data_IF_601653179079
#
_entry.id   IF_601653179079
#
_cell.length_a   1.000
_cell.length_b   1.000
_cell.length_c   1.000
_cell.angle_alpha   90.00
_cell.angle_beta   90.00
_cell.angle_gamma   90.00
#
_symmetry.space_group_name_H-M   'P 1'
#
loop_
_entity.id
_entity.type
_entity.pdbx_description
1 polymer ?
#
# COMPACT_ATOMS: atom_id res chain seq x y z
N UNK A 1 12.10 -23.56 -1.18
CA UNK A 1 11.26 -22.44 -1.80
C UNK A 1 11.19 -22.29 -3.05
N UNK A 2 10.54 -22.95 -3.85
CA UNK A 2 10.61 -22.47 -5.46
C UNK A 2 10.08 -21.06 -5.31
N UNK A 3 10.55 -19.98 -6.09
CA UNK A 3 9.88 -18.56 -6.81
C UNK A 3 8.45 -19.12 -7.28
N UNK A 4 7.41 -18.93 -7.10
CA UNK A 4 6.57 -18.77 -8.58
C UNK A 4 6.70 -17.86 -9.40
N UNK A 5 6.16 -18.75 -10.67
CA UNK A 5 6.40 -17.95 -12.00
C UNK A 5 5.61 -16.42 -11.99
N UNK A 6 4.64 -16.64 -11.05
CA UNK A 6 4.23 -14.93 -10.78
C UNK A 6 5.07 -14.07 -9.92
N UNK A 7 5.75 -14.25 -9.44
CA UNK A 7 6.64 -13.40 -8.37
C UNK A 7 7.68 -13.18 -9.19
N UNK A 8 8.32 -14.08 -10.22
CA UNK A 8 9.18 -14.06 -11.38
C UNK A 8 9.00 -12.95 -11.92
N UNK A 9 7.99 -13.10 -12.48
CA UNK A 9 7.29 -11.92 -13.56
C UNK A 9 7.25 -11.24 -12.79
N UNK A 10 6.38 -10.51 -11.62
CA UNK A 10 6.49 -9.32 -10.61
C UNK A 10 7.88 -8.66 -10.33
N UNK A 11 8.62 -9.59 -10.20
CA UNK A 11 10.14 -8.84 -10.38
C UNK A 11 10.80 -7.96 -11.69
N UNK A 12 10.51 -8.74 -12.63
CA UNK A 12 10.95 -8.23 -14.05
C UNK A 12 9.98 -6.95 -14.46
N UNK A 13 8.88 -7.09 -14.30
CA UNK A 13 7.63 -5.93 -14.52
C UNK A 13 7.50 -4.79 -13.33
N UNK A 14 8.44 -4.63 -12.20
CA UNK A 14 8.47 -3.83 -10.91
C UNK A 14 9.49 -3.23 -11.13
N UNK A 15 9.25 -1.56 -10.83
CA UNK A 15 10.21 -0.55 -10.83
C UNK A 15 10.99 -0.98 -8.79
N UNK A 16 11.50 -0.04 -9.64
CA UNK A 16 12.07 0.63 -7.51
C UNK A 16 12.38 2.20 -7.77
N UNK A 17 12.99 2.74 -6.72
CA UNK A 17 13.21 4.08 -6.45
C UNK A 17 13.64 4.72 -7.89
N UNK A 18 14.25 4.23 -8.49
CA UNK A 18 15.27 4.92 -9.66
C UNK A 18 13.73 4.71 -10.83
N UNK A 19 12.66 4.19 -11.40
CA UNK A 19 11.93 3.99 -12.27
C UNK A 19 10.71 4.40 -11.25
N UNK A 20 10.27 5.68 -10.34
CA UNK A 20 9.40 6.36 -9.75
C UNK A 20 9.60 7.22 -10.16
N UNK A 21 8.78 8.13 -11.26
CA UNK A 21 8.29 9.75 -11.34
C UNK A 21 7.30 10.35 -10.24
N UNK A 22 6.98 9.70 -9.17
CA UNK A 22 6.18 10.07 -8.26
C UNK A 22 6.60 11.29 -7.20
N UNK A 23 6.90 12.01 -6.80
CA UNK A 23 7.43 12.39 -5.35
C UNK A 23 7.11 11.61 -4.38
N UNK A 24 5.95 12.13 -4.33
CA UNK A 24 5.29 11.41 -3.00
C UNK A 24 5.69 9.63 -2.93
N UNK A 25 5.15 8.82 -4.07
CA UNK A 25 5.90 7.58 -4.10
C UNK A 25 7.63 7.46 -3.89
N UNK A 26 8.07 8.28 -4.50
CA UNK A 26 9.64 8.23 -4.44
C UNK A 26 10.49 8.61 -2.27
N UNK A 27 9.40 8.83 -1.77
CA UNK A 27 9.80 10.08 -0.46
C UNK A 27 9.10 8.27 0.19
N UNK A 28 8.01 8.00 -0.13
CA UNK A 28 7.31 6.56 0.98
C UNK A 28 8.40 5.49 0.49
N UNK A 29 9.26 5.33 -0.04
CA UNK A 29 10.41 4.16 -0.43
C UNK A 29 10.99 4.41 -0.21
N UNK A 30 11.84 6.00 -0.06
CA UNK A 30 13.38 6.52 0.45
C UNK A 30 13.27 6.73 1.86
N UNK A 31 12.40 7.37 2.20
CA UNK A 31 12.04 7.77 3.57
C UNK A 31 11.16 6.67 4.56
N UNK A 32 10.74 5.64 3.99
CA UNK A 32 10.26 4.99 5.08
C UNK A 32 10.63 3.16 4.54
N UNK A 33 10.30 2.71 3.13
CA UNK A 33 10.97 1.09 2.54
C UNK A 33 12.16 1.03 2.88
N UNK A 34 13.27 1.62 2.79
CA UNK A 34 14.55 1.32 2.42
C UNK A 34 15.35 2.23 3.70
N UNK A 35 14.61 2.52 4.90
CA UNK A 35 15.24 2.54 5.38
C UNK A 35 16.05 1.43 6.53
N UNK A 36 17.24 1.63 7.02
CA UNK A 36 17.48 0.46 7.44
C UNK A 36 17.49 0.20 9.22
N UNK A 37 16.40 1.07 10.08
CA UNK A 37 16.54 1.22 10.65
C UNK A 37 15.43 0.62 11.55
N UNK A 38 15.51 -0.28 12.76
CA UNK A 38 15.02 -1.09 13.59
C UNK A 38 13.75 0.14 13.97
N UNK A 39 12.34 -0.27 13.83
CA UNK A 39 11.37 0.57 13.98
C UNK A 39 10.26 -0.37 14.68
N UNK A 40 9.79 0.31 16.48
CA UNK A 40 8.87 -0.17 16.57
C UNK A 40 7.57 -0.61 15.98
N UNK A 41 6.60 -2.10 16.35
CA UNK A 41 5.69 -2.06 15.67
C UNK A 41 4.81 -1.26 16.01
N UNK A 42 4.44 -0.74 14.96
CA UNK A 42 3.27 0.50 15.08
C UNK A 42 2.18 -0.07 15.67
N UNK A 43 0.89 0.72 16.72
CA UNK A 43 0.17 -0.03 17.58
C UNK A 43 -1.14 -0.29 16.61
N UNK A 44 -1.51 0.35 15.33
CA UNK A 44 -2.46 -0.31 14.43
C UNK A 44 -1.86 -1.67 13.75
N UNK A 45 -1.24 -1.65 13.65
CA UNK A 45 -0.60 -3.19 13.03
C UNK A 45 -0.39 -4.29 13.97
N UNK A 46 -0.12 -4.22 15.21
CA UNK A 46 -0.24 -4.89 16.06
C UNK A 46 -2.03 -5.92 16.40
N UNK A 47 -2.67 -4.67 16.41
CA UNK A 47 -4.31 -5.11 16.45
C UNK A 47 -4.23 -5.83 14.81
N UNK A 48 -4.22 -6.11 13.63
CA UNK A 48 -4.42 -6.18 12.84
C UNK A 48 -3.44 -7.34 12.44
N UNK A 49 -2.07 -7.51 12.66
CA UNK A 49 -1.65 -9.12 12.73
C UNK A 49 -2.64 -9.98 13.26
N UNK A 50 -3.15 -9.52 14.80
CA UNK A 50 -4.02 -10.64 15.14
C UNK A 50 -5.27 -11.13 14.27
N UNK A 51 -6.03 -10.10 14.35
CA UNK A 51 -7.09 -9.97 13.52
C UNK A 51 -7.13 -10.70 12.24
N UNK A 52 -6.22 -10.06 11.57
CA UNK A 52 -6.04 -10.82 9.56
C UNK A 52 -5.22 -11.65 9.59
N UNK A 53 -4.37 -12.21 10.64
CA UNK A 53 -3.45 -13.60 11.03
C UNK A 53 -2.28 -13.46 9.76
N UNK A 54 -1.72 -12.11 9.91
CA UNK A 54 -0.75 -11.77 8.90
C UNK A 54 0.91 -12.27 9.81
N UNK A 55 1.19 -13.39 9.27
CA UNK A 55 2.36 -13.46 9.41
C UNK A 55 3.30 -13.45 8.57
N UNK A 56 3.44 -12.92 7.25
CA UNK A 56 4.33 -12.80 5.57
C UNK A 56 5.07 -11.53 6.82
N UNK A 57 6.64 -11.51 7.04
CA UNK A 57 8.18 -10.73 7.51
C UNK A 57 7.92 -9.64 6.17
N UNK A 58 7.92 -10.02 5.26
CA UNK A 58 8.05 -8.75 4.14
C UNK A 58 6.73 -8.13 4.22
N UNK A 59 5.47 -8.41 4.20
CA UNK A 59 4.33 -7.76 4.57
C UNK A 59 4.03 -7.28 5.54
N UNK A 60 4.63 -7.60 6.82
CA UNK A 60 4.75 -6.51 8.19
C UNK A 60 5.36 -5.61 8.38
N UNK A 61 7.15 -6.29 7.69
CA UNK A 61 7.91 -5.06 7.33
C UNK A 61 7.46 -3.72 6.43
N UNK A 62 7.19 -3.85 5.07
CA UNK A 62 5.49 -3.30 4.12
C UNK A 62 5.00 -1.92 5.13
N UNK A 63 4.19 -2.59 5.74
CA UNK A 63 3.18 -1.88 6.49
C UNK A 63 3.53 -1.31 7.83
N UNK A 64 4.36 -1.87 8.60
CA UNK A 64 5.12 -1.17 9.52
C UNK A 64 6.18 0.05 9.42
N UNK A 65 6.83 0.29 8.41
CA UNK A 65 7.55 1.09 7.96
C UNK A 65 6.35 1.98 6.93
N UNK A 66 5.41 1.93 6.61
CA UNK A 66 4.83 3.00 6.11
C UNK A 66 3.83 3.36 6.73
N UNK A 67 3.26 3.06 7.62
CA UNK A 67 2.26 3.24 8.54
C UNK A 67 3.32 4.26 9.70
N UNK A 68 4.26 3.96 10.05
CA UNK A 68 5.35 4.60 10.76
C UNK A 68 5.20 6.09 10.46
N UNK A 69 6.07 6.14 8.81
CA UNK A 69 6.07 7.16 8.20
C UNK A 69 5.48 8.45 7.49
N UNK A 70 3.72 7.39 7.69
CA UNK A 70 2.77 8.20 6.87
C UNK A 70 2.01 8.53 7.96
N UNK A 71 2.20 8.37 9.81
CA UNK A 71 1.82 9.27 10.89
C UNK A 71 2.58 10.41 11.21
N UNK A 72 3.82 10.08 10.79
CA UNK A 72 4.69 11.07 10.95
C UNK A 72 4.39 12.64 10.64
N UNK A 73 4.67 13.57 11.36
CA UNK A 73 3.99 14.87 11.48
C UNK A 73 4.88 15.72 10.47
N UNK A 74 6.21 15.56 10.31
CA UNK A 74 6.63 16.00 8.95
C UNK A 74 5.58 15.51 7.73
N UNK A 75 5.11 14.25 7.57
CA UNK A 75 4.71 13.84 6.30
C UNK A 75 3.71 14.41 6.46
N UNK A 76 2.52 14.39 7.67
CA UNK A 76 1.05 14.68 7.48
C UNK A 76 1.12 16.16 6.98
N UNK A 77 2.35 17.41 7.62
CA UNK A 77 2.33 18.69 7.30
C UNK A 77 2.38 18.84 5.71
N UNK A 78 2.81 18.05 5.41
CA UNK A 78 3.04 18.25 3.60
C UNK A 78 1.94 17.72 3.08
N UNK A 79 1.45 16.37 3.23
CA UNK A 79 0.44 15.43 3.11
C UNK A 79 -0.47 15.41 3.24
N UNK A 80 -1.20 16.70 3.89
CA UNK A 80 -2.65 16.86 4.97
C UNK A 80 -3.66 16.22 4.50
N UNK A 81 -4.53 15.26 4.85
CA UNK A 81 -5.54 14.73 4.45
C UNK A 81 -5.33 13.06 3.73
N UNK A 82 -3.79 13.00 3.12
CA UNK A 82 -3.43 12.03 2.61
C UNK A 82 -3.56 10.77 3.69
N UNK A 83 -3.47 10.85 5.17
CA UNK A 83 -3.39 9.23 6.28
C UNK A 83 -4.20 10.28 7.63
N UNK A 84 -4.87 9.06 7.74
CA UNK A 84 -5.86 9.08 9.20
C UNK A 84 -5.52 8.10 9.88
N UNK A 85 -4.71 7.77 10.80
CA UNK A 85 -4.75 6.63 11.66
C UNK A 85 -6.05 5.73 11.95
N UNK A 86 -7.06 6.34 11.99
CA UNK A 86 -8.72 5.95 12.89
C UNK A 86 -9.34 5.36 11.61
N UNK A 87 -9.27 6.25 10.10
CA UNK A 87 -9.77 6.01 9.51
C UNK A 87 -8.89 4.40 8.58
N UNK A 88 -7.80 4.43 8.75
CA UNK A 88 -6.90 3.91 7.53
C UNK A 88 -7.81 2.38 7.69
N UNK A 89 -7.62 1.31 6.74
CA UNK A 89 -8.59 0.31 6.84
C UNK A 89 -7.60 -1.13 6.38
N UNK A 90 -7.56 -2.06 6.49
CA UNK A 90 -7.17 -3.20 5.87
C UNK A 90 -8.11 -4.07 5.54
N UNK A 91 -8.17 -4.28 4.17
CA UNK A 91 -9.09 -4.77 3.60
C UNK A 91 -8.35 -6.26 2.96
N UNK A 92 -9.03 -7.09 2.94
CA UNK A 92 -8.81 -8.87 2.00
C UNK A 92 -9.38 -8.71 0.93
N UNK A 93 -8.76 -8.22 -0.34
CA UNK A 93 -9.31 -8.11 -1.73
C UNK A 93 -10.60 -9.56 -2.14
N UNK A 94 -9.97 -10.84 -0.92
CA UNK A 94 -10.77 -11.54 -1.45
C UNK A 94 -11.81 -12.15 -0.75
N UNK A 95 -12.75 -11.41 0.60
CA UNK A 95 -13.32 -11.25 1.16
C UNK A 95 -14.32 -9.89 0.80
N UNK A 96 -14.00 -8.92 -0.27
CA UNK A 96 -14.58 -7.77 -0.39
C UNK A 96 -15.19 -7.75 -1.43
N UNK A 97 -15.71 -6.98 -2.33
CA UNK A 97 -16.51 -6.51 -3.34
C UNK A 97 -15.49 -5.37 -4.24
N UNK A 98 -15.60 -5.06 -5.22
CA UNK A 98 -15.21 -3.83 -5.67
C UNK A 98 -15.59 -2.35 -4.88
N UNK A 99 -16.90 -2.50 -5.17
CA UNK A 99 -17.67 -1.30 -4.71
C UNK A 99 -17.40 -1.23 -3.16
N UNK A 100 -17.57 -2.05 -2.40
CA UNK A 100 -17.03 -2.36 -0.62
C UNK A 100 -15.72 -1.44 -0.79
N UNK A 101 -14.75 -1.56 -1.54
CA UNK A 101 -13.24 -1.16 -1.27
C UNK A 101 -13.70 0.21 -1.72
N UNK A 102 -14.04 0.89 -2.79
CA UNK A 102 -14.76 2.77 -3.08
C UNK A 102 -15.14 2.65 -2.13
N UNK A 103 -16.24 2.33 -1.33
CA UNK A 103 -17.07 2.98 -0.16
C UNK A 103 -15.88 3.27 0.68
N UNK A 104 -15.11 2.45 1.01
CA UNK A 104 -14.31 2.67 2.01
C UNK A 104 -13.08 3.83 1.74
N UNK A 105 -13.00 3.81 0.58
CA UNK A 105 -11.96 5.25 -0.15
C UNK A 105 -12.16 6.19 0.18
N UNK A 106 -13.87 6.56 0.03
CA UNK A 106 -14.65 7.55 0.61
C UNK A 106 -14.59 7.88 1.76
N UNK A 107 -14.47 6.98 2.72
CA UNK A 107 -14.11 7.27 4.40
C UNK A 107 -13.39 7.77 4.46
N UNK A 108 -12.06 6.94 4.09
CA UNK A 108 -10.92 6.85 4.20
C UNK A 108 -9.48 7.28 3.14
N UNK A 109 -8.70 8.36 3.24
CA UNK A 109 -7.80 8.72 2.11
C UNK A 109 -6.57 7.51 2.11
N UNK A 110 -6.36 6.86 2.77
CA UNK A 110 -5.43 5.58 2.57
C UNK A 110 -6.18 4.29 2.89
N UNK A 111 -5.72 3.35 1.93
CA UNK A 111 -6.51 1.60 2.50
C UNK A 111 -5.54 0.88 2.37
N UNK A 112 -4.85 -0.41 2.72
CA UNK A 112 -4.26 -1.15 2.49
C UNK A 112 -5.35 -2.59 2.02
N UNK A 113 -4.85 -3.02 1.30
CA UNK A 113 -5.46 -4.02 0.42
C UNK A 113 -4.55 -5.64 0.23
N UNK A 114 -5.12 -6.35 1.00
CA UNK A 114 -4.43 -7.49 0.98
C UNK A 114 -4.70 -8.65 -0.21
N UNK A 115 -3.49 -9.55 -0.31
CA UNK A 115 -4.01 -10.31 -1.15
C UNK A 115 -4.13 -10.21 -2.73
N UNK A 116 -3.35 -8.89 -3.02
CA UNK A 116 -3.59 -8.46 -4.32
C UNK A 116 -2.26 -9.24 -5.62
N UNK A 117 -2.18 -10.70 -5.21
CA UNK A 117 -1.03 -10.95 -6.50
C UNK A 117 -1.52 -11.04 -7.73
N UNK A 118 -0.37 -11.08 -8.59
CA UNK A 118 -0.34 -10.61 -9.83
C UNK A 118 -1.56 -11.05 -11.09
N UNK A 119 -2.25 -11.78 -10.50
CA UNK A 119 -3.36 -11.98 -11.73
C UNK A 119 -4.72 -12.06 -10.76
N UNK A 120 -4.93 -11.07 -9.78
CA UNK A 120 -5.82 -10.36 -9.38
C UNK A 120 -6.69 -9.12 -10.02
N UNK A 121 -7.93 -9.98 -11.04
CA UNK A 121 -8.33 -9.12 -11.69
C UNK A 121 -9.10 -8.27 -10.61
N UNK A 122 -9.82 -7.96 -9.68
CA UNK A 122 -10.14 -7.43 -8.85
C UNK A 122 -9.21 -6.22 -8.39
N UNK A 123 -8.10 -6.46 -8.15
CA UNK A 123 -7.13 -5.03 -8.13
C UNK A 123 -6.82 -4.38 -9.41
N UNK A 124 -6.52 -5.29 -10.49
CA UNK A 124 -6.24 -4.33 -12.12
C UNK A 124 -7.44 -3.68 -12.14
N UNK A 125 -8.84 -4.16 -11.57
CA UNK A 125 -10.25 -3.30 -11.71
C UNK A 125 -10.15 -2.29 -11.12
N UNK A 126 -9.74 -2.49 -9.68
CA UNK A 126 -9.20 -1.11 -8.86
C UNK A 126 -8.41 -0.01 -9.01
N UNK A 127 -7.44 -0.27 -9.60
CA UNK A 127 -6.17 0.67 -10.30
C UNK A 127 -6.86 0.98 -11.67
N UNK A 128 -8.01 1.16 -12.00
CA UNK A 128 -8.65 1.67 -13.15
C UNK A 128 -9.65 2.41 -12.74
N UNK A 129 -10.48 2.98 -10.97
CA UNK A 129 -11.37 3.11 -10.52
C UNK A 129 -10.82 4.84 -10.72
N UNK A 130 -11.67 5.63 -10.97
CA UNK A 130 -11.46 7.08 -10.81
C UNK A 130 -11.24 7.55 -9.62
N UNK A 131 -12.06 6.86 -8.37
CA UNK A 131 -11.80 7.08 -7.14
C UNK A 131 -10.45 6.77 -6.31
N UNK A 132 -9.81 6.19 -7.13
CA UNK A 132 -8.52 5.61 -6.94
C UNK A 132 -7.31 6.66 -7.68
N UNK A 133 -6.68 7.73 -7.01
CA UNK A 133 -5.34 8.39 -7.36
C UNK A 133 -4.31 7.92 -7.90
N UNK A 134 -3.97 6.82 -6.37
CA UNK A 134 -2.44 5.96 -6.50
C UNK A 134 -2.96 4.77 -5.64
N UNK A 135 -2.24 4.20 -7.17
CA UNK A 135 -2.03 2.74 -6.36
C UNK A 135 -0.48 2.48 -6.18
N UNK A 136 -0.37 1.81 -5.26
CA UNK A 136 1.23 0.88 -5.57
C UNK A 136 1.25 -0.50 -4.52
N UNK A 137 1.65 -1.36 -5.82
CA UNK A 137 1.61 -2.85 -5.69
C UNK A 137 2.80 -3.15 -5.34
N UNK A 138 2.86 -3.90 -3.91
CA UNK A 138 3.98 -4.78 -3.67
C UNK A 138 3.99 -5.89 -3.85
N UNK A 139 3.46 -6.70 -4.93
CA UNK A 139 2.92 -8.07 -5.16
C UNK A 139 1.87 -8.40 -4.52
N UNK A 140 2.04 -8.96 -2.88
CA UNK A 140 0.75 -9.71 -2.34
C UNK A 140 0.29 -8.38 -1.72
N UNK A 141 1.03 -7.45 -1.40
CA UNK A 141 0.19 -6.14 -0.86
C UNK A 141 0.16 -5.06 -1.51
N UNK A 142 -1.26 -4.13 -1.62
CA UNK A 142 -1.48 -3.04 -2.26
C UNK A 142 -1.38 -2.00 -1.57
N UNK A 143 -1.06 -0.27 -1.80
CA UNK A 143 -1.82 0.37 -1.10
C UNK A 143 -2.99 1.46 -2.26
N UNK A 144 -3.99 1.67 -1.69
CA UNK A 144 -5.07 2.81 -3.00
C UNK A 144 -4.78 3.96 -1.80
N UNK A 145 -5.03 5.10 -2.36
CA UNK A 145 -4.60 6.35 -2.01
C UNK A 145 -5.84 7.17 -2.78
N UNK A 146 -6.65 7.96 -2.46
CA UNK A 146 -7.64 9.15 -2.68
C UNK A 146 -7.43 10.11 -2.43
N UNK A 147 -6.71 11.11 -3.49
CA UNK A 147 -6.28 12.45 -2.90
C UNK A 147 -6.68 13.13 -4.83
N UNK A 148 -8.18 14.36 -4.08
CA UNK A 148 -8.74 15.20 -4.86
C UNK A 148 -7.44 15.99 -5.86
N UNK A 149 -8.12 16.32 -6.86
CA UNK A 149 -6.83 16.79 -8.12
C UNK A 149 -5.58 16.05 -8.87
N UNK A 150 -4.88 15.04 -7.72
CA UNK A 150 -4.09 14.08 -7.85
C UNK A 150 -4.38 13.55 -9.63
N UNK A 151 -3.15 13.68 -10.44
CA UNK A 151 -3.21 12.77 -11.73
C UNK A 151 -3.29 11.03 -11.36
N UNK A 152 -4.29 10.32 -11.91
CA UNK A 152 -3.69 8.71 -11.47
C UNK A 152 -2.53 8.31 -12.07
N UNK A 153 -1.99 7.57 -10.92
CA UNK A 153 -0.94 7.24 -11.07
C UNK A 153 -0.62 5.39 -10.33
N UNK A 154 -0.29 4.62 -10.79
CA UNK A 154 -0.14 2.76 -10.66
C UNK A 154 1.29 2.25 -10.22
N UNK A 155 1.88 2.58 -9.67
CA UNK A 155 2.94 1.60 -9.56
C UNK A 155 2.69 0.17 -9.58
N UNK A 156 4.22 -0.82 -9.29
CA UNK A 156 4.12 -2.24 -9.17
C UNK A 156 5.83 -2.13 -8.40
N UNK A 157 5.95 -1.94 -7.40
CA UNK A 157 7.25 -1.90 -6.83
C UNK A 157 7.77 -2.76 -6.15
N UNK A 158 9.42 -3.44 -6.41
CA UNK A 158 10.04 -3.94 -5.73
C UNK A 158 10.68 -3.52 -4.62
N UNK A 159 11.17 -3.92 -3.62
CA UNK A 159 11.65 -3.97 -2.31
C UNK A 159 12.41 -4.70 -1.94
#
# INVERSE_FOLDING_TARGET
>A
MLLSLSYLNYLWTSSNQHGVHSPFVYQLLTKALYRKNNIPIYDLLLSWKDKYHIKDSRKIKILNRSLSYLNNDSFKSVHTGCFTQDRTQYVNILEHSIEEIEQKLTKAPFIIVDNIDKENQKWKHLCQRTTITLSVNFYNIGFLFYKPGQHKENFKIRI
#
